data_IF_724362421710
#
_entry.id   IF_724362421710
#
_cell.length_a   1.000
_cell.length_b   1.000
_cell.length_c   1.000
_cell.angle_alpha   90.00
_cell.angle_beta   90.00
_cell.angle_gamma   90.00
#
_symmetry.space_group_name_H-M   'P 1'
#
loop_
_entity.id
_entity.type
_entity.pdbx_description
1 polymer ?
#
# COMPACT_ATOMS: atom_id res chain seq x y z
N UNK A 1 14.55 -8.04 -22.37
CA UNK A 1 14.54 -6.62 -22.33
C UNK A 1 14.71 -5.76 -20.90
N UNK A 2 16.04 -5.45 -20.91
CA UNK A 2 16.32 -5.58 -19.34
C UNK A 2 15.64 -3.67 -18.96
N UNK A 3 15.21 -3.29 -17.80
CA UNK A 3 14.98 -2.51 -17.65
C UNK A 3 15.58 -1.33 -16.76
N UNK A 4 16.16 0.02 -18.11
CA UNK A 4 16.77 0.44 -17.95
C UNK A 4 16.72 1.35 -16.31
N UNK A 5 17.16 1.18 -15.13
CA UNK A 5 16.82 1.64 -14.13
C UNK A 5 18.01 3.00 -14.09
N UNK A 6 16.81 4.37 -14.25
CA UNK A 6 18.05 5.83 -14.42
C UNK A 6 18.28 6.38 -13.07
N UNK A 7 19.18 6.41 -12.76
CA UNK A 7 19.39 6.94 -11.07
C UNK A 7 18.64 8.24 -11.08
N UNK A 8 18.52 8.49 -10.33
CA UNK A 8 17.05 9.73 -10.25
C UNK A 8 18.38 10.90 -9.94
N UNK A 9 18.22 11.92 -11.03
CA UNK A 9 18.56 13.05 -11.26
C UNK A 9 17.55 14.31 -10.33
N UNK A 10 18.04 14.05 -8.75
CA UNK A 10 17.51 14.67 -7.69
C UNK A 10 18.00 16.08 -7.69
N UNK A 11 19.02 16.63 -8.35
CA UNK A 11 19.56 18.02 -8.30
C UNK A 11 18.92 18.51 -9.71
N UNK A 12 18.64 18.21 -10.40
CA UNK A 12 18.04 18.71 -11.69
C UNK A 12 16.03 18.56 -11.97
N UNK A 13 15.69 17.73 -10.43
CA UNK A 13 14.28 18.11 -10.51
C UNK A 13 13.74 19.06 -10.28
N UNK A 14 12.84 19.24 -11.53
CA UNK A 14 12.19 20.39 -11.76
C UNK A 14 10.37 20.85 -10.95
N UNK A 15 10.47 19.40 -10.48
CA UNK A 15 9.19 19.14 -9.36
C UNK A 15 9.31 19.48 -7.90
N UNK A 16 7.91 19.47 -7.62
CA UNK A 16 8.13 19.18 -5.94
C UNK A 16 8.50 18.20 -5.43
N UNK A 17 9.78 18.09 -4.49
CA UNK A 17 9.58 17.06 -3.64
C UNK A 17 8.95 16.55 -2.64
N UNK A 18 8.69 15.50 -2.26
CA UNK A 18 7.34 14.82 -1.93
C UNK A 18 8.30 14.32 -0.27
N UNK A 19 7.83 15.11 0.90
CA UNK A 19 8.27 14.45 2.19
C UNK A 19 6.88 13.37 2.37
N UNK A 20 7.92 12.23 2.57
CA UNK A 20 6.69 11.21 3.42
C UNK A 20 6.36 10.65 4.44
N UNK A 21 6.32 11.81 5.07
CA UNK A 21 5.71 11.98 6.33
C UNK A 21 4.64 12.60 6.24
N UNK A 22 4.93 14.31 5.86
CA UNK A 22 3.58 14.61 5.20
C UNK A 22 2.76 13.99 4.67
N UNK A 23 3.01 13.26 3.54
CA UNK A 23 2.28 12.97 2.45
C UNK A 23 1.36 11.84 3.22
N UNK A 24 2.35 11.07 4.02
CA UNK A 24 1.75 9.96 4.81
C UNK A 24 0.47 10.69 6.05
N UNK A 25 0.14 11.74 6.75
CA UNK A 25 -1.01 12.39 7.21
C UNK A 25 -1.29 13.00 6.13
N UNK A 26 -1.06 13.60 5.50
CA UNK A 26 -2.41 13.92 4.32
C UNK A 26 -3.18 12.80 3.92
N UNK A 27 -2.33 11.52 3.47
CA UNK A 27 -3.23 10.34 2.94
C UNK A 27 -4.28 9.62 4.13
N UNK A 28 -3.48 9.67 5.03
CA UNK A 28 -4.33 9.36 6.46
C UNK A 28 -5.54 9.92 6.60
N UNK A 29 -5.15 11.35 6.88
CA UNK A 29 -6.57 12.14 6.92
C UNK A 29 -7.76 11.59 5.40
N UNK A 30 -7.37 11.93 4.72
CA UNK A 30 -7.95 11.69 3.20
C UNK A 30 -8.72 10.10 3.59
N UNK A 31 -7.95 9.19 4.10
CA UNK A 31 -8.84 8.33 3.96
C UNK A 31 -9.80 8.50 4.97
N UNK A 32 -9.73 8.39 5.90
CA UNK A 32 -10.73 9.00 7.17
C UNK A 32 -11.53 9.70 7.05
N UNK A 33 -11.62 10.98 6.28
CA UNK A 33 -12.79 11.98 5.10
C UNK A 33 -13.54 11.04 4.39
N UNK A 34 -12.78 10.01 3.32
CA UNK A 34 -13.57 9.40 2.68
C UNK A 34 -14.78 7.93 3.40
N UNK A 35 -14.18 7.26 4.20
CA UNK A 35 -14.33 6.67 5.19
C UNK A 35 -15.75 7.16 6.27
N UNK A 36 -15.28 8.36 6.65
CA UNK A 36 -16.22 9.01 7.18
C UNK A 36 -18.01 9.35 5.86
N UNK A 37 -17.53 9.71 5.11
CA UNK A 37 -18.62 9.56 4.09
C UNK A 37 -19.54 8.92 3.10
N UNK A 38 -18.32 7.61 2.88
CA UNK A 38 -18.25 6.26 2.02
C UNK A 38 -18.70 5.14 2.23
N UNK A 39 -18.24 5.23 3.86
CA UNK A 39 -17.97 3.55 4.61
C UNK A 39 -16.67 3.51 4.43
N UNK A 40 -16.14 1.87 4.79
CA UNK A 40 -14.76 1.16 4.39
C UNK A 40 -14.44 1.14 3.44
N UNK A 41 -13.19 1.52 2.79
CA UNK A 41 -12.40 1.75 1.41
C UNK A 41 -12.53 -0.02 1.17
N UNK A 42 -13.16 -0.01 0.21
CA UNK A 42 -13.47 -1.62 -0.62
C UNK A 42 -11.93 -2.02 -1.07
N UNK A 43 -11.42 -2.37 -0.53
CA UNK A 43 -10.08 -3.08 -0.77
C UNK A 43 -10.23 -4.17 -2.27
N UNK A 44 -9.77 -3.55 -3.39
CA UNK A 44 -10.43 -4.44 -4.53
C UNK A 44 -9.44 -5.66 -5.19
N UNK A 45 -8.58 -5.98 -3.96
CA UNK A 45 -7.48 -6.68 -4.60
C UNK A 45 -7.36 -7.96 -4.05
N UNK A 46 -7.98 -7.85 -2.59
CA UNK A 46 -7.96 -9.27 -2.26
C UNK A 46 -9.57 -9.65 -1.53
N UNK A 47 -10.65 -9.15 -2.10
CA UNK A 47 -11.81 -9.55 -1.39
C UNK A 47 -12.44 -10.63 -2.76
N UNK A 48 -13.18 -11.34 -1.56
CA UNK A 48 -14.35 -12.03 -2.67
C UNK A 48 -14.19 -13.55 -3.13
N UNK A 49 -14.90 -14.06 -4.24
CA UNK A 49 -14.90 -15.02 -5.00
C UNK A 49 -13.78 -14.78 -5.97
N UNK A 50 -12.68 -14.06 -5.75
CA UNK A 50 -11.35 -13.69 -6.79
C UNK A 50 -10.54 -14.34 -5.89
N UNK A 51 -10.23 -14.97 -4.48
CA UNK A 51 -9.40 -15.35 -4.16
C UNK A 51 -9.22 -16.92 -4.61
N UNK A 52 -8.43 -17.70 -5.73
CA UNK A 52 -8.01 -18.74 -5.77
C UNK A 52 -7.34 -19.24 -4.77
N UNK A 53 -7.68 -20.68 -4.19
CA UNK A 53 -6.95 -21.07 -3.22
C UNK A 53 -5.75 -21.19 -3.13
N UNK A 54 -5.03 -20.95 -3.79
CA UNK A 54 -3.62 -20.51 -3.62
C UNK A 54 -3.24 -19.65 -3.05
N UNK A 55 -4.01 -18.63 -3.49
CA UNK A 55 -4.01 -17.18 -3.26
C UNK A 55 -4.44 -16.60 -1.50
N UNK A 56 -5.36 -17.38 -1.29
CA UNK A 56 -5.61 -17.43 0.44
C UNK A 56 -4.85 -18.57 1.49
N UNK A 57 -3.92 -18.97 0.82
CA UNK A 57 -2.90 -19.58 1.84
C UNK A 57 -1.83 -19.24 1.59
N UNK A 58 -1.15 -18.10 0.35
CA UNK A 58 -0.32 -17.61 0.40
C UNK A 58 -0.68 -16.59 1.34
N UNK A 59 -1.91 -15.97 1.49
CA UNK A 59 -2.62 -14.97 2.48
C UNK A 59 -2.47 -15.32 3.86
N UNK A 60 -2.06 -16.71 4.51
CA UNK A 60 -2.57 -17.09 5.73
C UNK A 60 -0.94 -17.32 6.11
N UNK A 61 -0.47 -17.72 5.48
CA UNK A 61 1.26 -17.75 5.32
C UNK A 61 1.85 -16.46 5.72
N UNK A 62 1.43 -15.84 4.81
CA UNK A 62 1.60 -14.18 5.30
C UNK A 62 1.53 -13.76 6.80
N UNK A 63 0.07 -13.66 7.13
CA UNK A 63 -0.27 -13.76 8.50
C UNK A 63 0.68 -14.19 9.59
N UNK A 64 0.15 -15.50 9.18
CA UNK A 64 1.37 -16.26 10.55
C UNK A 64 2.64 -15.55 10.85
N UNK A 65 3.39 -15.63 9.31
CA UNK A 65 4.55 -14.86 9.93
C UNK A 65 4.63 -13.48 10.74
N UNK A 66 3.69 -12.42 10.07
CA UNK A 66 2.81 -10.98 10.62
C UNK A 66 2.66 -11.59 11.85
N UNK A 67 1.95 -12.63 12.58
CA UNK A 67 1.12 -12.62 14.04
C UNK A 67 2.63 -13.07 14.56
N UNK A 68 3.56 -13.77 14.30
CA UNK A 68 4.92 -14.41 14.97
C UNK A 68 5.86 -12.92 15.09
N UNK A 69 5.81 -12.31 13.94
CA UNK A 69 6.89 -11.21 13.93
C UNK A 69 6.19 -9.42 14.97
N UNK A 70 4.95 -9.88 15.39
CA UNK A 70 4.35 -8.41 15.93
C UNK A 70 4.15 -7.54 15.16
N UNK A 71 4.19 -7.63 13.58
CA UNK A 71 4.21 -6.82 12.37
C UNK A 71 2.22 -6.78 11.95
N UNK A 72 2.20 -5.35 12.08
CA UNK A 72 0.72 -5.21 11.92
C UNK A 72 0.46 -4.48 11.01
N UNK A 73 -0.03 -4.23 9.49
CA UNK A 73 0.10 -3.31 7.95
C UNK A 73 -1.70 -2.87 8.69
#
# INVERSE_FOLDING_TARGET
MASKTSKPDVENWPGRTIDFVEYGRTLARARAEYEAKNGPIPVPRNAGTRRTASKQALLDAINAITDKQGWRW
#
